data_IF_246252706289
#
_entry.id   IF_246252706289
#
_cell.length_a   1.000
_cell.length_b   1.000
_cell.length_c   1.000
_cell.angle_alpha   90.00
_cell.angle_beta   90.00
_cell.angle_gamma   90.00
#
_symmetry.space_group_name_H-M   'P 1'
#
loop_
_entity.id
_entity.type
_entity.pdbx_description
1 polymer ?
#
# COMPACT_ATOMS: atom_id res chain seq x y z
N UNK A 1 5.06 5.73 8.13
CA UNK A 1 4.70 7.09 8.99
C UNK A 1 3.97 8.02 8.26
N UNK A 2 2.98 8.28 8.25
CA UNK A 2 2.30 9.59 7.46
C UNK A 2 3.05 10.99 7.77
N UNK A 3 3.61 11.31 6.94
CA UNK A 3 4.29 12.16 5.98
C UNK A 3 4.04 13.63 7.65
N UNK A 4 5.27 14.61 7.77
CA UNK A 4 5.01 15.40 8.83
C UNK A 4 4.17 16.48 8.96
N UNK A 5 3.88 16.73 7.29
CA UNK A 5 2.64 18.44 7.14
C UNK A 5 1.10 17.68 7.11
N UNK A 6 1.38 16.26 7.68
CA UNK A 6 -0.30 15.69 7.38
C UNK A 6 -0.95 15.98 8.83
N UNK A 7 -2.58 16.75 8.74
CA UNK A 7 -2.92 16.89 10.00
C UNK A 7 -3.51 16.26 10.74
N UNK A 8 -3.06 14.97 10.42
CA UNK A 8 -3.31 13.32 11.20
C UNK A 8 -1.66 12.91 10.61
N UNK A 9 -1.10 11.81 11.85
CA UNK A 9 -0.27 10.96 11.66
C UNK A 9 -0.14 9.72 12.13
N UNK A 10 -0.11 8.58 11.42
CA UNK A 10 -0.24 7.30 11.51
C UNK A 10 1.11 6.42 11.24
N UNK A 11 1.75 5.31 12.76
CA UNK A 11 2.85 5.21 12.06
C UNK A 11 2.02 3.47 11.73
N UNK A 12 1.41 3.31 10.59
CA UNK A 12 0.91 2.20 10.23
C UNK A 12 1.91 0.92 9.90
N UNK A 13 1.40 0.19 10.74
CA UNK A 13 2.27 -1.62 10.48
C UNK A 13 1.32 -2.00 9.70
N UNK A 14 1.49 -2.71 8.15
CA UNK A 14 0.81 -3.67 7.39
C UNK A 14 1.35 -5.06 7.85
N UNK A 15 0.14 -6.26 7.81
CA UNK A 15 0.12 -7.79 8.15
C UNK A 15 -0.16 -8.33 6.82
N UNK A 16 -0.01 -9.36 6.42
CA UNK A 16 -0.38 -10.75 5.77
C UNK A 16 -1.17 -11.84 6.48
N UNK A 17 -2.13 -12.50 6.47
CA UNK A 17 -2.53 -13.72 6.69
C UNK A 17 -3.43 -14.35 5.40
N UNK A 18 -3.81 -15.53 5.47
CA UNK A 18 -4.00 -16.61 4.83
C UNK A 18 -5.55 -17.04 5.29
N UNK A 19 -6.85 -16.10 4.56
CA UNK A 19 -8.26 -16.71 4.75
C UNK A 19 -8.11 -18.47 4.92
N UNK A 20 -8.46 -18.44 5.94
CA UNK A 20 -8.32 -20.11 6.34
C UNK A 20 -9.44 -21.03 4.87
N UNK A 21 -9.47 -22.28 4.78
CA UNK A 21 -10.32 -22.89 4.47
C UNK A 21 -11.71 -22.80 5.19
N UNK A 22 -12.95 -22.59 3.83
CA UNK A 22 -14.36 -22.55 4.26
C UNK A 22 -14.56 -21.37 5.05
N UNK A 23 -13.78 -20.66 5.13
CA UNK A 23 -14.66 -19.50 5.72
C UNK A 23 -14.84 -18.39 4.27
N UNK A 24 -16.01 -17.22 4.91
CA UNK A 24 -16.92 -16.78 3.75
C UNK A 24 -16.53 -15.10 3.83
N UNK A 25 -15.80 -13.89 3.29
CA UNK A 25 -16.00 -12.67 3.69
C UNK A 25 -17.16 -12.28 3.59
N UNK A 26 -17.57 -11.33 4.73
CA UNK A 26 -18.30 -10.47 4.74
C UNK A 26 -18.30 -8.79 5.49
N UNK A 27 -18.65 -8.19 4.89
CA UNK A 27 -18.39 -6.35 5.32
C UNK A 27 -19.43 -6.18 6.60
N UNK A 28 -19.91 -5.16 6.93
CA UNK A 28 -20.89 -5.04 8.57
C UNK A 28 -21.94 -3.92 7.32
N UNK A 29 -21.61 -3.57 6.16
CA UNK A 29 -22.34 -3.08 5.70
C UNK A 29 -22.55 -1.71 6.41
N UNK A 30 -21.97 -1.10 7.28
CA UNK A 30 -21.32 0.51 7.91
C UNK A 30 -20.68 1.13 7.84
N UNK A 31 -18.97 0.51 8.45
CA UNK A 31 -18.05 1.00 7.92
C UNK A 31 -17.29 0.64 6.81
N UNK A 32 -17.71 -0.48 5.78
CA UNK A 32 -17.44 -1.10 4.61
C UNK A 32 -18.79 -1.71 3.66
N UNK A 33 -18.76 -1.19 2.85
CA UNK A 33 -20.25 -1.34 1.96
C UNK A 33 -19.98 -2.27 0.96
N UNK A 34 -18.61 -2.61 0.67
CA UNK A 34 -18.47 -3.42 -0.34
C UNK A 34 -16.85 -4.38 -0.46
N UNK A 35 -16.83 -5.57 -0.87
CA UNK A 35 -15.78 -6.18 -0.92
C UNK A 35 -15.49 -7.25 -1.81
N UNK A 36 -13.96 -7.43 -2.24
CA UNK A 36 -13.93 -7.94 -3.37
C UNK A 36 -12.48 -8.59 -3.40
N UNK A 37 -12.42 -10.40 -3.81
CA UNK A 37 -10.92 -10.80 -3.80
C UNK A 37 -10.45 -10.11 -5.36
N UNK A 38 -9.27 -9.86 -5.55
CA UNK A 38 -8.60 -9.46 -6.52
C UNK A 38 -7.07 -9.66 -6.60
N UNK A 39 -6.55 -9.82 -7.88
CA UNK A 39 -5.00 -10.10 -7.28
C UNK A 39 -4.61 -8.63 -7.30
N UNK A 40 -3.08 -8.56 -6.77
CA UNK A 40 -2.26 -6.97 -6.30
C UNK A 40 -2.01 -6.08 -8.20
N UNK A 41 -1.95 -7.22 -8.86
CA UNK A 41 -1.58 -6.09 -10.16
C UNK A 41 -2.90 -5.70 -10.99
N UNK A 42 -4.23 -6.43 -11.40
CA UNK A 42 -5.69 -6.10 -11.19
C UNK A 42 -5.53 -5.03 -10.69
N UNK A 43 -5.63 -4.99 -9.11
CA UNK A 43 -6.07 -3.58 -8.33
C UNK A 43 -5.54 -2.20 -8.60
N UNK A 44 -3.57 -2.83 -9.01
CA UNK A 44 -3.57 -1.50 -9.75
C UNK A 44 -3.15 -1.27 -10.98
N UNK A 45 -4.08 -1.66 -11.83
CA UNK A 45 -4.58 -1.68 -13.07
C UNK A 45 -5.68 -0.92 -12.78
N UNK A 46 -6.54 -1.44 -12.40
CA UNK A 46 -7.62 -0.70 -11.73
C UNK A 46 -7.94 0.28 -11.42
N UNK A 47 -6.52 0.85 -10.55
CA UNK A 47 -6.43 1.67 -9.51
C UNK A 47 -5.85 3.04 -10.32
N UNK A 48 -4.92 3.03 -11.27
CA UNK A 48 -4.83 3.52 -12.38
C UNK A 48 -6.19 3.98 -13.55
N UNK A 49 -6.96 3.20 -14.14
CA UNK A 49 -7.90 3.36 -14.78
C UNK A 49 -8.84 4.15 -13.88
N UNK A 50 -9.07 4.40 -12.60
CA UNK A 50 -9.87 5.33 -11.78
C UNK A 50 -11.18 4.02 -11.27
N UNK A 51 -10.92 2.77 -11.86
CA UNK A 51 -12.19 2.01 -11.43
C UNK A 51 -12.20 2.11 -9.62
N UNK A 52 -10.68 1.62 -9.02
CA UNK A 52 -10.79 1.78 -7.68
C UNK A 52 -10.13 3.37 -7.43
N UNK A 53 -10.57 4.20 -6.64
CA UNK A 53 -9.74 4.72 -5.46
C UNK A 53 -8.50 3.68 -4.42
N UNK A 54 -7.44 4.00 -4.57
CA UNK A 54 -6.25 3.33 -4.28
C UNK A 54 -5.22 4.43 -3.66
N UNK A 55 -5.41 4.80 -2.41
CA UNK A 55 -4.36 5.25 -1.68
C UNK A 55 -2.77 5.32 -2.06
N UNK A 56 -2.13 6.00 -1.73
CA UNK A 56 -0.64 6.03 -2.24
C UNK A 56 -0.05 4.77 -0.95
N UNK A 57 -0.44 4.48 0.15
CA UNK A 57 0.00 3.08 1.13
C UNK A 57 -0.27 1.84 0.30
N UNK A 58 -1.53 2.15 0.50
CA UNK A 58 -1.97 0.50 -0.52
C UNK A 58 -1.47 0.54 -1.80
N UNK A 59 -1.51 1.22 -2.50
CA UNK A 59 -0.47 1.27 -3.60
C UNK A 59 0.93 0.85 -3.76
N UNK A 60 1.54 0.83 -2.58
CA UNK A 60 3.06 0.34 -2.71
C UNK A 60 2.89 -0.77 -2.07
N UNK A 61 1.81 -1.38 -1.16
CA UNK A 61 1.64 -2.58 -0.62
C UNK A 61 1.43 -3.54 -1.56
N UNK A 62 0.32 -2.96 -2.51
CA UNK A 62 -0.05 -4.00 -3.78
C UNK A 62 1.48 -4.02 -4.90
N UNK A 63 1.89 -3.25 -5.06
CA UNK A 63 2.86 -3.13 -5.75
C UNK A 63 4.33 -3.90 -5.15
N UNK A 64 3.97 -4.30 -4.25
CA UNK A 64 5.34 -5.09 -3.59
C UNK A 64 4.56 -6.70 -3.15
N UNK A 65 3.64 -6.97 -3.50
CA UNK A 65 2.96 -8.61 -4.11
C UNK A 65 2.65 -8.93 -5.30
N UNK A 66 2.72 -7.44 -6.47
CA UNK A 66 2.29 -8.08 -7.79
C UNK A 66 3.45 -8.96 -8.66
N UNK A 67 3.97 -9.00 -7.84
CA UNK A 67 5.01 -10.31 -8.75
C UNK A 67 5.05 -11.78 -7.42
N UNK A 68 4.69 -12.06 -6.55
CA UNK A 68 4.58 -13.16 -5.40
C UNK A 68 3.02 -13.73 -6.19
N UNK A 69 3.43 -14.66 -6.42
CA UNK A 69 2.42 -15.82 -6.75
C UNK A 69 2.13 -17.16 -5.78
N UNK A 70 2.71 -16.99 -4.59
CA UNK A 70 2.35 -18.02 -3.95
C UNK A 70 2.05 -17.26 -2.75
N UNK A 71 1.29 -18.17 -1.55
CA UNK A 71 1.16 -17.44 0.11
C UNK A 71 2.34 -17.82 0.57
N UNK A 72 3.36 -19.02 0.73
CA UNK A 72 4.36 -19.01 1.10
C UNK A 72 5.69 -17.85 0.55
N UNK A 73 5.55 -17.45 -0.87
CA UNK A 73 6.67 -16.77 -1.06
C UNK A 73 5.96 -15.04 -0.73
N UNK A 74 4.72 -14.94 -0.46
CA UNK A 74 4.32 -13.69 0.43
C UNK A 74 4.69 -13.58 1.72
N UNK A 75 4.87 -14.66 2.79
CA UNK A 75 5.38 -14.64 3.90
C UNK A 75 7.10 -14.75 4.07
N UNK A 76 7.38 -15.45 3.44
CA UNK A 76 8.74 -15.01 3.04
C UNK A 76 9.75 -13.64 2.80
N UNK A 77 8.90 -13.10 1.99
CA UNK A 77 9.02 -11.67 1.71
C UNK A 77 8.67 -10.14 3.02
N UNK A 78 7.62 -11.03 3.65
CA UNK A 78 7.07 -9.90 4.89
C UNK A 78 8.04 -10.60 6.03
N UNK A 79 8.48 -11.49 6.35
CA UNK A 79 9.39 -11.87 7.09
C UNK A 79 11.06 -11.09 6.98
N UNK A 80 11.37 -11.38 5.64
CA UNK A 80 12.86 -10.04 5.60
C UNK A 80 12.61 -9.17 5.43
N UNK A 81 11.07 -8.38 5.53
CA UNK A 81 11.18 -7.14 5.22
C UNK A 81 11.62 -6.29 6.24
N UNK A 82 12.11 -4.97 6.54
CA UNK A 82 13.07 -4.68 7.93
C UNK A 82 11.33 -3.41 7.99
N UNK A 83 11.50 -3.67 9.29
CA UNK A 83 10.27 -3.27 10.50
C UNK A 83 10.25 -1.69 10.89
N UNK A 84 10.95 -1.05 9.80
CA UNK A 84 11.55 0.29 10.33
C UNK A 84 10.12 1.38 9.64
N UNK A 85 9.70 2.38 9.99
CA UNK A 85 9.23 2.68 9.48
C UNK A 85 9.37 4.02 8.44
N UNK A 86 8.70 3.92 7.33
CA UNK A 86 9.05 4.42 5.76
C UNK A 86 8.47 5.77 6.16
N UNK A 87 9.32 6.87 5.90
CA UNK A 87 8.80 8.04 6.09
C UNK A 87 9.02 8.68 4.98
N UNK A 88 7.59 8.91 3.76
CA UNK A 88 7.74 9.53 2.95
C UNK A 88 7.56 11.20 2.78
N UNK A 89 8.68 11.92 1.83
CA UNK A 89 8.75 13.14 1.62
C UNK A 89 8.07 13.42 0.47
N UNK A 90 6.72 14.81 0.82
CA UNK A 90 6.11 15.29 0.03
C UNK A 90 6.55 16.43 -0.31
N UNK A 91 6.86 17.25 -1.70
CA UNK A 91 7.47 18.30 -2.59
C UNK A 91 6.43 18.26 -3.64
N UNK A 92 6.01 20.18 -3.83
CA UNK A 92 5.42 20.44 -5.05
C UNK A 92 6.61 20.96 -5.70
N UNK A 93 6.59 20.10 -6.85
CA UNK A 93 7.66 20.51 -7.86
C UNK A 93 6.24 20.96 -9.08
N UNK A 94 6.83 22.50 -9.66
CA UNK A 94 5.58 23.25 -10.41
C UNK A 94 4.51 22.99 -10.60
N UNK A 95 3.46 23.33 -9.56
CA UNK A 95 2.52 22.45 -9.24
C UNK A 95 2.09 21.83 -8.95
N UNK A 96 2.86 20.25 -9.20
CA UNK A 96 2.56 19.05 -8.72
C UNK A 96 3.21 18.19 -7.49
N UNK A 97 2.20 17.70 -7.13
CA UNK A 97 2.57 16.87 -5.53
C UNK A 97 3.36 15.72 -6.15
N UNK A 98 4.39 15.52 -5.58
CA UNK A 98 5.20 14.19 -5.84
C UNK A 98 5.59 14.11 -4.40
N UNK A 99 5.74 12.20 -4.19
CA UNK A 99 6.34 11.41 -2.81
C UNK A 99 7.54 11.00 -3.49
N UNK A 100 8.50 11.09 -2.58
CA UNK A 100 9.81 10.45 -2.52
C UNK A 100 9.79 9.63 -1.61
N UNK A 101 10.10 8.42 -1.70
CA UNK A 101 10.49 7.24 -0.66
C UNK A 101 11.70 7.93 -0.67
N UNK A 102 12.33 6.83 0.73
CA UNK A 102 14.02 6.86 1.53
C UNK A 102 14.72 5.89 0.21
N UNK A 103 15.51 7.24 0.33
CA UNK A 103 16.71 6.11 -1.56
C UNK A 103 15.65 6.48 -2.40
N UNK A 104 14.55 7.01 -3.02
CA UNK A 104 14.17 7.69 -4.29
C UNK A 104 15.40 8.83 -4.67
N UNK A 105 16.43 8.67 -5.67
CA UNK A 105 16.81 10.25 -6.09
C UNK A 105 16.14 11.30 -6.21
N UNK A 106 16.49 11.78 -5.64
CA UNK A 106 15.59 13.50 -5.06
C UNK A 106 16.61 14.58 -5.30
N UNK A 107 16.04 14.95 -6.56
CA UNK A 107 16.98 16.43 -7.06
C UNK A 107 17.16 17.72 -6.12
N UNK A 108 16.72 17.02 -4.62
CA UNK A 108 16.83 18.10 -3.87
C UNK A 108 17.23 17.67 -2.30
N UNK A 109 18.21 16.69 -2.54
CA UNK A 109 18.77 16.24 -1.21
C UNK A 109 19.82 17.43 -1.52
N UNK A 110 20.42 17.94 -0.17
CA UNK A 110 21.92 18.41 -0.02
C UNK A 110 22.97 17.46 -0.75
#
# INVERSE_FOLDING_TARGET
>A
MTPIFAPRRYDTRFFVAVMPEGQSPLHDDVETTASTWVRPADAIARGRSGELVIIFPTRKTLESLAGLETTNAVFDAAASRPKTPVLPRFVVEDGEGRVYLPGDPNPHEP
#
